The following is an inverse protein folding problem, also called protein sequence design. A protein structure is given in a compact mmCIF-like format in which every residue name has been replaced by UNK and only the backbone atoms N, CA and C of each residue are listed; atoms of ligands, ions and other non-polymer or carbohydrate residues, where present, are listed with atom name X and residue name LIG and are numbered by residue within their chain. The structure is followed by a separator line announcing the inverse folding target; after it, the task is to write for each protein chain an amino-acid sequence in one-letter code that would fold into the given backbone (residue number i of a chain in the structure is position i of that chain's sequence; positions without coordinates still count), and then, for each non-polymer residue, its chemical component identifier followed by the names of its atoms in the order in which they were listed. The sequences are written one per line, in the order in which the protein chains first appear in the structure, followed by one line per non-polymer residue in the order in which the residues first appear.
data_IF_630959744188
#
_entry.id   IF_630959744188
#
_cell.length_a   1.000
_cell.length_b   1.000
_cell.length_c   1.000
_cell.angle_alpha   90.00
_cell.angle_beta   90.00
_cell.angle_gamma   90.00
#
_symmetry.space_group_name_H-M   'P 1'
#
loop_
_entity.id
_entity.type
_entity.pdbx_description
1 polymer ?
#
# COMPACT_ATOMS: atom_id res chain seq x y z
N UNK A 1 -6.91 -66.13 -13.71
CA UNK A 1 -6.86 -64.74 -12.96
C UNK A 1 -5.87 -64.05 -14.20
N UNK A 2 -6.86 -63.09 -14.87
CA UNK A 2 -6.33 -61.89 -16.16
C UNK A 2 -5.57 -60.70 -15.49
N UNK A 3 -4.55 -60.53 -16.03
CA UNK A 3 -4.08 -59.24 -15.28
C UNK A 3 -4.03 -58.39 -16.43
N UNK A 4 -5.25 -56.90 -16.18
CA UNK A 4 -5.28 -56.55 -17.10
C UNK A 4 -4.41 -55.02 -17.36
N UNK A 5 -3.53 -55.00 -18.38
CA UNK A 5 -2.94 -53.82 -18.65
C UNK A 5 -3.49 -52.48 -18.27
N UNK A 6 -2.80 -51.70 -17.60
CA UNK A 6 -3.70 -50.66 -17.99
C UNK A 6 -3.45 -49.79 -18.91
N UNK A 7 -4.39 -48.81 -19.42
CA UNK A 7 -3.24 -47.72 -20.87
C UNK A 7 -3.06 -47.45 -20.87
N UNK A 8 -2.25 -46.73 -21.47
CA UNK A 8 -0.83 -45.99 -21.37
C UNK A 8 -1.69 -44.67 -21.79
N UNK A 9 -1.30 -44.29 -20.85
CA UNK A 9 -1.55 -42.61 -20.73
C UNK A 9 -1.17 -41.57 -21.72
N UNK A 10 -0.58 -41.71 -22.68
CA UNK A 10 -0.94 -40.13 -23.55
C UNK A 10 -0.04 -39.16 -22.29
N UNK A 11 1.06 -38.93 -22.35
CA UNK A 11 1.56 -37.69 -22.13
C UNK A 11 0.81 -36.39 -22.81
N UNK A 12 -0.35 -35.68 -22.27
CA UNK A 12 -0.36 -34.64 -22.75
C UNK A 12 0.45 -33.95 -22.50
N UNK A 13 1.32 -33.31 -23.43
CA UNK A 13 2.51 -32.38 -23.27
C UNK A 13 1.34 -30.99 -22.68
N UNK A 14 1.81 -30.37 -21.58
CA UNK A 14 0.75 -29.53 -21.56
C UNK A 14 1.40 -28.12 -22.28
N UNK A 15 0.59 -27.65 -23.41
CA UNK A 15 0.60 -26.40 -23.96
C UNK A 15 1.47 -25.19 -23.23
N UNK A 16 2.69 -25.02 -23.85
CA UNK A 16 3.93 -24.67 -23.19
C UNK A 16 3.23 -22.79 -23.66
N UNK A 17 2.48 -22.28 -24.17
CA UNK A 17 1.54 -21.60 -24.03
C UNK A 17 0.67 -20.41 -23.11
N UNK A 18 -0.12 -22.07 -22.91
CA UNK A 18 -0.75 -21.21 -21.81
C UNK A 18 -0.34 -20.86 -20.39
N UNK A 19 0.94 -21.81 -20.29
CA UNK A 19 2.27 -21.32 -18.92
C UNK A 19 2.83 -19.81 -19.45
N UNK A 20 3.22 -19.20 -20.41
CA UNK A 20 3.75 -18.47 -21.29
C UNK A 20 2.61 -17.31 -21.12
N UNK A 21 1.44 -17.14 -21.57
CA UNK A 21 0.53 -16.61 -21.64
C UNK A 21 0.55 -15.99 -20.04
N UNK A 22 0.06 -17.31 -19.11
CA UNK A 22 -0.03 -16.97 -17.75
C UNK A 22 1.27 -16.41 -16.78
N UNK A 23 2.04 -16.57 -17.51
CA UNK A 23 3.15 -15.26 -17.44
C UNK A 23 3.22 -14.38 -17.32
N UNK A 24 2.66 -14.17 -18.74
CA UNK A 24 2.75 -12.49 -19.11
C UNK A 24 1.85 -12.04 -19.02
N UNK A 25 0.57 -12.47 -18.04
CA UNK A 25 -0.40 -11.73 -17.61
C UNK A 25 -0.53 -11.32 -15.86
N UNK A 26 0.47 -12.29 -15.28
CA UNK A 26 1.24 -12.11 -14.20
C UNK A 26 2.30 -10.97 -13.77
N UNK A 27 3.48 -10.64 -15.18
CA UNK A 27 4.54 -10.26 -15.23
C UNK A 27 3.73 -9.11 -15.23
N UNK A 28 2.76 -8.23 -16.63
CA UNK A 28 2.63 -7.55 -17.01
C UNK A 28 1.05 -6.37 -16.07
N UNK A 29 0.55 -7.53 -14.84
CA UNK A 29 -0.30 -7.29 -13.44
C UNK A 29 0.98 -7.12 -12.30
N UNK A 30 1.73 -7.48 -12.37
CA UNK A 30 2.28 -7.44 -11.08
C UNK A 30 3.53 -6.26 -11.18
N UNK A 31 3.71 -5.38 -12.26
CA UNK A 31 4.59 -4.19 -12.23
C UNK A 31 3.80 -3.50 -12.06
N UNK A 32 2.67 -2.82 -12.23
CA UNK A 32 1.93 -2.04 -11.96
C UNK A 32 1.40 -2.36 -10.80
N UNK A 33 0.50 -3.36 -9.98
CA UNK A 33 0.53 -3.44 -8.88
C UNK A 33 1.73 -3.05 -7.90
N UNK A 34 2.82 -3.46 -8.36
CA UNK A 34 4.08 -3.26 -6.98
C UNK A 34 4.86 -2.07 -6.92
N UNK A 35 4.44 -0.91 -8.32
CA UNK A 35 4.70 0.40 -8.31
C UNK A 35 3.98 1.43 -7.31
N UNK A 36 2.63 0.48 -7.46
CA UNK A 36 1.45 1.06 -6.37
C UNK A 36 2.05 0.77 -5.20
N UNK A 37 2.15 0.13 -4.79
CA UNK A 37 2.44 -0.43 -3.71
C UNK A 37 3.52 -0.10 -2.84
N UNK A 38 4.44 0.24 -4.20
CA UNK A 38 5.54 1.24 -3.56
C UNK A 38 5.48 2.97 -3.21
N UNK A 39 4.47 3.26 -3.60
CA UNK A 39 4.11 4.73 -3.75
C UNK A 39 3.16 4.88 -2.38
N UNK A 40 2.30 3.95 -1.95
CA UNK A 40 1.52 3.76 -0.90
C UNK A 40 2.39 3.47 0.54
N UNK A 41 3.57 2.57 0.47
CA UNK A 41 4.28 2.66 1.20
C UNK A 41 5.06 3.60 1.66
N UNK A 42 6.01 4.58 0.35
CA UNK A 42 6.75 5.53 0.30
C UNK A 42 5.52 6.66 1.51
N UNK A 43 4.65 6.97 0.88
CA UNK A 43 3.72 7.78 1.84
C UNK A 43 3.21 7.62 2.98
N UNK A 44 2.75 6.73 3.68
CA UNK A 44 2.65 5.97 4.70
C UNK A 44 4.13 6.19 5.75
N UNK A 45 5.17 6.25 5.00
CA UNK A 45 6.51 6.02 5.97
C UNK A 45 6.65 7.76 5.77
N UNK A 46 6.78 8.43 4.87
CA UNK A 46 7.00 10.32 5.40
C UNK A 46 5.94 10.48 5.99
N UNK A 47 4.60 10.06 5.93
CA UNK A 47 3.61 10.77 7.17
C UNK A 47 3.98 10.33 8.37
N UNK A 48 4.58 8.88 8.73
CA UNK A 48 4.88 8.05 9.89
C UNK A 48 6.50 8.89 10.48
N UNK A 49 7.51 9.30 9.65
CA UNK A 49 8.36 10.08 10.10
C UNK A 49 7.87 11.14 10.54
N UNK A 50 7.07 11.84 10.17
CA UNK A 50 6.45 13.22 10.04
C UNK A 50 5.59 13.71 11.47
N UNK A 51 4.81 12.62 11.63
CA UNK A 51 3.98 12.40 13.01
C UNK A 51 5.36 12.35 14.35
N UNK A 52 6.06 11.34 13.82
CA UNK A 52 6.65 11.20 15.30
C UNK A 52 7.51 12.22 15.20
N UNK A 53 8.07 13.00 14.09
CA UNK A 53 9.15 14.33 14.72
C UNK A 53 8.27 15.41 15.36
N UNK A 54 6.96 15.62 14.63
CA UNK A 54 6.08 16.55 15.69
C UNK A 54 5.84 15.77 17.19
N UNK A 55 5.75 14.46 17.39
CA UNK A 55 5.40 14.42 18.56
C UNK A 55 6.15 14.39 19.40
N UNK A 56 7.78 14.34 19.13
CA UNK A 56 9.18 14.52 19.75
C UNK A 56 9.20 16.02 19.98
N UNK A 57 9.25 16.82 18.92
CA UNK A 57 8.77 18.23 18.99
C UNK A 57 7.74 18.94 20.09
N UNK A 58 6.55 18.06 20.33
CA UNK A 58 5.27 18.55 21.54
C UNK A 58 6.09 18.31 22.39
N UNK A 59 6.45 17.18 22.91
CA UNK A 59 7.22 16.44 23.85
C UNK A 59 8.20 17.38 24.65
N UNK A 60 9.13 17.71 23.77
CA UNK A 60 10.46 18.64 24.10
C UNK A 60 9.59 20.01 24.02
N UNK A 61 8.63 20.48 24.02
CA UNK A 61 7.78 21.95 24.20
C UNK A 61 7.47 21.57 25.43
N UNK A 62 6.78 20.60 25.87
CA UNK A 62 5.85 19.98 27.16
C UNK A 62 7.26 19.93 28.32
N UNK A 63 7.97 19.81 28.20
CA UNK A 63 9.71 19.66 29.03
C UNK A 63 9.79 20.91 29.48
N UNK A 64 9.79 22.36 28.64
CA UNK A 64 9.63 23.54 29.17
C UNK A 64 8.50 24.21 29.67
N UNK A 65 7.60 23.12 29.77
CA UNK A 65 6.19 24.08 30.28
C UNK A 65 6.52 24.45 31.68
N UNK A 66 6.41 25.18 32.82
CA UNK A 66 6.21 25.98 33.81
C UNK A 66 4.87 25.06 34.93
N UNK A 67 3.65 24.99 33.95
CA UNK A 67 2.50 25.12 34.71
C UNK A 67 1.61 23.37 33.79
N UNK A 68 0.56 23.39 34.45
CA UNK A 68 -0.36 22.24 33.85
C UNK A 68 -0.80 22.67 32.66
N UNK A 69 -1.82 24.04 33.11
CA UNK A 69 -2.68 24.57 31.79
C UNK A 69 -1.68 24.95 30.45
N UNK A 70 -0.81 25.23 30.15
CA UNK A 70 0.68 25.46 29.11
C UNK A 70 0.69 23.68 28.30
N UNK A 71 0.66 22.75 29.16
CA UNK A 71 0.63 21.45 28.93
C UNK A 71 -0.65 21.26 28.09
N UNK A 72 -1.52 21.63 28.82
CA UNK A 72 -2.82 21.42 28.18
C UNK A 72 -2.98 21.80 26.86
N UNK A 73 -2.64 23.22 27.30
CA UNK A 73 -2.92 23.87 25.53
C UNK A 73 -2.22 23.37 24.33
N UNK A 74 -0.73 23.30 24.99
CA UNK A 74 0.27 22.24 23.76
C UNK A 74 -0.37 20.67 23.47
N UNK A 75 -0.77 20.27 23.81
CA UNK A 75 -1.62 18.95 23.53
C UNK A 75 -2.75 19.04 22.66
N UNK A 76 -3.35 20.30 23.22
CA UNK A 76 -4.54 20.16 22.51
C UNK A 76 -4.38 20.80 21.03
N UNK A 77 -3.42 21.47 20.61
CA UNK A 77 -2.96 22.11 19.38
C UNK A 77 -1.86 20.67 18.76
N UNK A 78 -1.32 19.82 19.15
CA UNK A 78 -1.00 19.04 18.74
C UNK A 78 -1.62 17.70 18.38
N UNK A 79 -2.74 17.53 19.29
CA UNK A 79 -4.13 16.66 18.62
C UNK A 79 -4.82 17.42 17.92
N UNK A 80 -5.27 18.79 17.24
CA UNK A 80 -5.60 19.40 16.13
C UNK A 80 -5.17 19.39 14.94
N UNK A 81 -3.30 19.36 15.38
CA UNK A 81 -2.64 19.01 13.85
C UNK A 81 -2.56 17.57 13.75
N UNK A 82 -2.27 16.77 14.56
CA UNK A 82 -2.37 15.48 14.28
C UNK A 82 -4.05 14.95 13.24
N UNK A 83 -5.32 15.39 14.00
CA UNK A 83 -6.38 15.56 13.04
C UNK A 83 -6.43 15.93 11.82
N UNK A 84 -5.98 17.22 11.87
CA UNK A 84 -5.70 17.87 10.08
C UNK A 84 -4.63 16.93 9.44
N UNK A 85 -3.82 16.56 9.92
CA UNK A 85 -3.07 15.58 9.15
C UNK A 85 -3.16 14.12 8.58
N UNK A 86 -4.12 13.06 9.50
CA UNK A 86 -4.62 12.35 9.13
C UNK A 86 -5.57 12.79 8.01
N UNK A 87 -6.25 13.57 8.40
CA UNK A 87 -7.68 13.64 7.11
C UNK A 87 -6.70 14.34 6.20
N UNK A 88 -5.83 14.86 5.52
CA UNK A 88 -4.96 15.46 4.82
C UNK A 88 -4.18 13.91 3.96
N UNK A 89 -3.60 13.20 4.76
CA UNK A 89 -3.08 11.65 4.36
C UNK A 89 -4.46 11.00 3.69
N UNK A 90 -5.65 11.11 4.75
CA UNK A 90 -6.47 9.97 4.09
C UNK A 90 -7.08 10.46 2.55
N UNK A 91 -6.77 11.87 2.40
CA UNK A 91 -7.17 12.54 1.10
C UNK A 91 -5.96 12.15 0.10
N UNK A 92 -4.50 12.11 0.71
CA UNK A 92 -4.16 11.41 -0.56
C UNK A 92 -4.15 9.90 -0.87
N UNK A 93 -4.01 9.04 0.36
CA UNK A 93 -3.96 7.82 0.02
C UNK A 93 -5.60 7.32 -1.21
N UNK A 94 -6.67 8.21 -0.51
CA UNK A 94 -7.90 7.95 -2.23
C UNK A 94 -7.27 8.59 -3.45
N UNK A 95 -6.39 9.54 -3.38
CA UNK A 95 -6.29 10.10 -4.85
C UNK A 95 -5.10 8.88 -5.64
N UNK A 96 -4.01 8.52 -4.70
CA UNK A 96 -3.38 7.44 -5.29
C UNK A 96 -4.17 6.24 -5.71
N UNK A 97 -5.17 5.69 -4.86
CA UNK A 97 -6.25 4.81 -5.11
C UNK A 97 -6.57 4.73 -6.51
N UNK A 98 -7.35 5.92 -6.58
CA UNK A 98 -7.96 6.92 -7.65
C UNK A 98 -7.38 6.59 -8.89
N UNK A 99 -5.89 7.27 -8.91
CA UNK A 99 -5.14 7.14 -10.23
C UNK A 99 -4.43 5.52 -10.47
N UNK A 100 -4.37 4.76 -9.80
CA UNK A 100 -4.35 2.91 -9.68
C UNK A 100 -5.70 2.68 -10.72
N UNK A 101 -6.82 3.03 -10.09
CA UNK A 101 -8.08 2.87 -11.10
C UNK A 101 -7.89 3.07 -12.38
N UNK A 102 -8.14 4.55 -12.13
CA UNK A 102 -8.00 4.86 -13.88
C UNK A 102 -6.77 4.25 -14.60
N UNK A 103 -5.57 4.24 -14.52
CA UNK A 103 -4.36 3.72 -15.35
C UNK A 103 -5.10 2.01 -15.75
N UNK A 104 -5.78 1.28 -14.52
CA UNK A 104 -6.59 -0.05 -14.58
C UNK A 104 -7.11 -0.32 -15.74
N UNK A 105 -7.87 1.22 -15.42
CA UNK A 105 -8.79 1.03 -16.43
C UNK A 105 -8.69 0.92 -17.79
N UNK A 106 -7.83 2.58 -18.07
CA UNK A 106 -7.30 2.35 -19.26
C UNK A 106 -6.58 1.44 -20.08
N UNK A 107 -5.74 0.08 -19.53
CA UNK A 107 -5.27 -0.30 -19.58
C UNK A 107 -5.99 -1.38 -20.52
N UNK A 108 -6.58 -1.71 -20.37
CA UNK A 108 -8.05 -2.65 -20.55
C UNK A 108 -9.29 -1.72 -21.49
N UNK A 109 -8.74 -0.84 -21.99
CA UNK A 109 -9.26 0.03 -23.24
C UNK A 109 -8.66 0.00 -24.15
N UNK A 110 -7.63 -0.17 -24.71
CA UNK A 110 -6.13 0.45 -25.03
C UNK A 110 -6.35 -1.26 -25.38
#
# INVERSE_FOLDING_TARGET
MTFSKRPNATSATPENGGLRQASFLLQGGTSNAFELWLRLVNELSQFGADRICETVKTQQQMMHCRNIPEIAHLRAQWLQKAMDQYATESGRLAEIWREAVEKTVRIRAD
#
